data_IF_651234899274
#
_entry.id   IF_651234899274
#
_cell.length_a   1.000
_cell.length_b   1.000
_cell.length_c   1.000
_cell.angle_alpha   90.00
_cell.angle_beta   90.00
_cell.angle_gamma   90.00
#
_symmetry.space_group_name_H-M   'P 1'
#
loop_
_entity.id
_entity.type
_entity.pdbx_description
1 polymer ?
#
# COMPACT_ATOMS: atom_id res chain seq x y z
N UNK A 1 18.41 -3.79 -25.86
CA UNK A 1 18.26 -2.69 -24.98
C UNK A 1 18.09 -3.34 -23.37
N UNK A 2 18.55 -2.79 -22.61
CA UNK A 2 18.24 -3.14 -20.80
C UNK A 2 16.74 -3.30 -20.75
N UNK A 3 15.98 -2.76 -21.09
CA UNK A 3 14.45 -2.36 -20.66
C UNK A 3 13.57 -3.46 -21.51
N UNK A 4 13.67 -4.06 -22.65
CA UNK A 4 14.03 -5.29 -22.93
C UNK A 4 13.80 -6.70 -22.18
N UNK A 5 15.67 -6.63 -21.90
CA UNK A 5 15.83 -6.93 -21.11
C UNK A 5 15.23 -7.61 -19.83
N UNK A 6 14.99 -6.53 -19.35
CA UNK A 6 14.26 -6.56 -17.63
C UNK A 6 12.67 -6.61 -18.24
N UNK A 7 12.12 -6.91 -19.35
CA UNK A 7 10.87 -6.90 -19.50
C UNK A 7 10.73 -8.47 -19.76
N UNK A 8 11.58 -9.03 -20.29
CA UNK A 8 11.88 -10.02 -20.41
C UNK A 8 11.94 -11.44 -19.26
N UNK A 9 12.86 -10.63 -17.98
CA UNK A 9 13.16 -10.99 -16.48
C UNK A 9 11.77 -11.10 -16.15
N UNK A 10 11.25 -10.23 -16.31
CA UNK A 10 9.84 -9.90 -15.44
C UNK A 10 8.89 -10.98 -16.05
N UNK A 11 8.73 -10.71 -17.31
CA UNK A 11 7.64 -12.29 -17.76
C UNK A 11 7.93 -13.41 -17.33
N UNK A 12 9.78 -14.11 -17.24
CA UNK A 12 9.91 -15.26 -16.93
C UNK A 12 9.88 -15.35 -15.25
N UNK A 13 10.36 -14.72 -14.84
CA UNK A 13 9.75 -14.50 -13.47
C UNK A 13 8.15 -14.46 -12.59
N UNK A 14 7.34 -14.27 -13.66
CA UNK A 14 5.80 -14.12 -13.41
C UNK A 14 5.30 -15.31 -14.05
N UNK A 15 6.10 -15.53 -14.69
CA UNK A 15 5.25 -17.21 -15.62
C UNK A 15 5.76 -18.29 -14.25
N UNK A 16 6.82 -17.74 -13.42
CA UNK A 16 7.34 -18.94 -12.50
C UNK A 16 6.23 -18.69 -11.50
N UNK A 17 5.40 -17.51 -10.98
CA UNK A 17 4.67 -17.27 -9.63
C UNK A 17 5.64 -16.32 -8.59
N UNK A 18 6.85 -16.05 -9.17
CA UNK A 18 7.72 -15.83 -8.27
C UNK A 18 7.74 -13.78 -7.86
N UNK A 19 6.34 -12.87 -8.75
CA UNK A 19 6.55 -11.55 -8.46
C UNK A 19 4.69 -11.42 -7.60
N UNK A 20 4.67 -10.53 -7.10
CA UNK A 20 3.25 -10.05 -6.92
C UNK A 20 2.27 -10.22 -8.65
N UNK A 21 0.96 -9.99 -8.39
CA UNK A 21 0.41 -10.00 -9.58
C UNK A 21 0.30 -8.24 -9.79
N UNK A 22 0.21 -7.83 -10.85
CA UNK A 22 0.31 -6.54 -11.29
C UNK A 22 -0.77 -5.60 -10.67
N UNK A 23 -0.58 -5.00 -10.25
CA UNK A 23 -1.56 -3.69 -9.11
C UNK A 23 -1.00 -4.47 -7.92
N UNK A 24 -0.07 -4.84 -7.35
CA UNK A 24 0.26 -5.88 -5.82
C UNK A 24 1.79 -5.50 -5.91
N UNK A 25 2.17 -5.67 -4.61
CA UNK A 25 3.68 -5.39 -4.23
C UNK A 25 3.72 -6.72 -3.22
N UNK A 26 4.75 -6.89 -2.53
CA UNK A 26 4.81 -6.96 -1.43
C UNK A 26 5.87 -6.80 -0.59
N UNK A 27 4.62 -6.71 0.87
CA UNK A 27 4.58 -5.38 1.73
C UNK A 27 5.06 -6.40 3.04
N UNK A 28 5.65 -5.17 3.93
CA UNK A 28 5.72 -5.57 5.38
C UNK A 28 4.80 -5.48 6.20
N UNK A 29 4.14 -6.29 6.43
CA UNK A 29 2.83 -5.92 7.54
C UNK A 29 3.26 -6.37 9.21
N UNK A 30 2.46 -5.66 9.74
CA UNK A 30 3.02 -5.95 11.38
C UNK A 30 1.77 -6.03 11.99
N UNK A 31 0.36 -5.83 11.54
CA UNK A 31 -0.90 -5.44 13.08
C UNK A 31 -1.76 -5.60 11.82
N UNK A 32 -2.64 -6.73 12.00
CA UNK A 32 -4.32 -6.94 11.24
C UNK A 32 -5.00 -6.19 12.53
N UNK A 33 -6.03 -5.64 11.98
CA UNK A 33 -7.45 -5.10 12.15
C UNK A 33 -8.39 -5.62 12.23
N UNK A 34 -8.67 -6.05 13.38
CA UNK A 34 -10.07 -7.26 13.39
C UNK A 34 -11.30 -6.54 13.29
N UNK A 35 -11.95 -6.30 12.63
CA UNK A 35 -13.63 -5.61 11.99
C UNK A 35 -14.86 -6.88 12.51
N UNK A 36 -15.53 -6.30 13.06
CA UNK A 36 -17.35 -6.64 13.06
C UNK A 36 -17.92 -6.51 11.40
N UNK A 37 -18.75 -7.46 11.62
CA UNK A 37 -19.59 -7.01 10.50
C UNK A 37 -20.30 -5.93 10.28
N UNK A 38 -20.45 -4.98 11.23
CA UNK A 38 -20.70 -3.43 11.32
C UNK A 38 -19.76 -2.54 11.31
N UNK A 39 -18.48 -3.02 11.52
CA UNK A 39 -17.49 -1.81 11.16
C UNK A 39 -16.42 -1.47 12.37
N UNK A 40 -16.63 -2.27 13.43
CA UNK A 40 -16.75 -1.79 14.73
C UNK A 40 -15.03 -3.00 14.99
N UNK A 41 -13.55 -2.23 15.67
CA UNK A 41 -12.63 -2.91 15.54
C UNK A 41 -12.85 -3.75 16.91
N UNK A 42 -12.88 -4.64 16.32
CA UNK A 42 -12.65 -6.15 17.96
C UNK A 42 -11.84 -6.50 18.52
N UNK A 43 -10.31 -6.08 17.68
CA UNK A 43 -8.86 -6.54 17.86
C UNK A 43 -7.96 -5.81 17.30
N UNK A 44 -6.46 -6.43 17.25
CA UNK A 44 -5.54 -6.09 16.36
C UNK A 44 -4.40 -6.84 17.11
N UNK A 45 -4.94 -7.60 15.92
CA UNK A 45 -3.58 -8.99 15.50
C UNK A 45 -2.22 -8.81 15.53
N UNK A 46 -1.04 -9.17 16.15
CA UNK A 46 0.14 -8.99 15.55
C UNK A 46 0.42 -9.96 14.50
N UNK A 47 1.18 -10.04 13.86
CA UNK A 47 1.70 -10.04 12.45
C UNK A 47 3.23 -10.30 12.78
N UNK A 48 4.04 -9.48 13.73
CA UNK A 48 5.04 -9.64 13.73
C UNK A 48 5.94 -11.28 14.08
N UNK A 49 6.77 -11.57 13.05
CA UNK A 49 7.26 -13.66 13.56
C UNK A 49 8.89 -12.93 14.46
N UNK A 50 9.04 -14.09 14.77
CA UNK A 50 10.33 -13.94 15.52
C UNK A 50 11.39 -14.39 14.50
N UNK A 51 12.69 -13.58 14.66
CA UNK A 51 13.74 -13.88 14.26
C UNK A 51 14.75 -13.76 14.49
N UNK A 52 15.47 -14.86 14.27
CA UNK A 52 17.51 -14.69 14.84
C UNK A 52 18.01 -14.31 13.81
N UNK A 53 18.97 -12.90 13.68
CA UNK A 53 19.90 -12.97 12.97
C UNK A 53 21.49 -12.82 13.77
N UNK A 54 21.98 -13.58 13.79
CA UNK A 54 22.91 -14.22 14.51
C UNK A 54 22.58 -14.23 16.16
N UNK A 55 23.66 -13.19 17.24
CA UNK A 55 23.26 -13.43 18.43
C UNK A 55 22.12 -12.18 18.64
N UNK A 56 21.25 -11.64 17.35
CA UNK A 56 20.04 -10.55 17.93
C UNK A 56 18.90 -11.23 17.88
N UNK A 57 18.01 -11.06 18.57
CA UNK A 57 16.81 -12.06 18.46
C UNK A 57 15.94 -10.52 18.26
N UNK A 58 14.37 -10.88 17.55
CA UNK A 58 13.76 -9.48 16.90
C UNK A 58 12.42 -10.13 16.25
N UNK A 59 11.69 -9.01 16.19
CA UNK A 59 10.42 -9.41 15.56
C UNK A 59 10.23 -8.84 14.39
N UNK A 60 10.26 -9.68 12.85
CA UNK A 60 10.08 -9.13 11.73
C UNK A 60 8.70 -8.81 11.55
N UNK A 61 7.91 -7.98 11.11
CA UNK A 61 6.98 -7.88 9.97
C UNK A 61 6.40 -9.23 9.18
N UNK A 62 5.76 -9.82 8.67
CA UNK A 62 5.26 -11.08 8.07
C UNK A 62 5.20 -10.04 6.42
N UNK A 63 5.96 -10.74 5.45
CA UNK A 63 5.46 -10.31 3.99
C UNK A 63 4.45 -11.03 3.21
N UNK A 64 3.67 -9.83 3.20
CA UNK A 64 2.75 -10.55 2.34
C UNK A 64 2.51 -9.54 1.27
N UNK A 65 1.52 -10.49 0.04
CA UNK A 65 1.28 -9.61 -0.93
C UNK A 65 0.04 -8.38 -0.53
N UNK A 66 0.02 -7.41 -0.98
CA UNK A 66 -0.52 -6.34 -0.62
C UNK A 66 -0.71 -5.37 -2.17
N UNK A 67 -1.98 -4.57 -2.13
CA UNK A 67 -1.86 -3.62 -3.35
C UNK A 67 -0.66 -2.61 -3.40
N UNK A 68 -0.45 -2.29 -4.55
CA UNK A 68 0.88 -1.73 -4.96
C UNK A 68 1.04 -0.19 -3.78
N UNK A 69 1.93 -0.15 -3.44
CA UNK A 69 2.61 0.92 -2.69
C UNK A 69 3.75 1.93 -3.23
N UNK A 70 3.60 3.03 -3.62
CA UNK A 70 3.93 4.10 -4.17
C UNK A 70 5.21 4.47 -2.67
N UNK A 71 6.19 5.26 -3.20
CA UNK A 71 6.95 5.91 -2.56
C UNK A 71 6.08 7.34 -1.88
N UNK A 72 6.00 7.43 -0.97
CA UNK A 72 5.75 8.47 -0.29
C UNK A 72 6.93 10.05 0.30
N UNK A 73 7.13 10.85 -0.18
CA UNK A 73 8.23 11.84 0.61
C UNK A 73 7.60 12.94 1.58
N UNK A 74 6.63 13.75 0.78
CA UNK A 74 5.94 15.17 1.40
C UNK A 74 3.84 15.09 1.46
N UNK A 75 3.92 14.45 0.36
CA UNK A 75 2.65 14.54 0.29
C UNK A 75 1.91 13.16 0.97
N UNK A 76 0.44 13.67 1.10
CA UNK A 76 -0.66 13.13 2.14
C UNK A 76 -0.97 11.98 0.75
N UNK A 77 -0.56 10.62 0.51
CA UNK A 77 -1.22 9.51 -0.40
C UNK A 77 -1.33 8.54 0.32
N UNK A 78 -2.61 7.73 0.74
CA UNK A 78 -2.93 6.73 1.54
C UNK A 78 -2.99 5.34 0.28
N UNK A 79 -2.75 4.42 1.08
CA UNK A 79 -2.82 2.79 0.14
C UNK A 79 -3.64 2.22 0.41
N UNK A 80 -3.96 1.68 -0.24
CA UNK A 80 -5.80 0.35 -0.59
C UNK A 80 -5.44 -0.11 0.72
N UNK A 81 -6.22 -0.83 1.57
CA UNK A 81 -6.27 -1.81 2.68
C UNK A 81 -5.37 -1.97 3.28
N UNK A 82 -3.89 -1.55 2.73
CA UNK A 82 -2.71 -1.83 3.87
C UNK A 82 -1.53 -0.40 3.93
N UNK A 83 -1.97 0.14 4.94
CA UNK A 83 -1.45 1.72 5.93
C UNK A 83 -0.52 1.31 6.91
N UNK A 84 -0.20 2.39 7.30
CA UNK A 84 0.40 2.45 8.37
C UNK A 84 -0.89 3.60 9.41
N UNK A 85 -0.66 3.06 10.92
CA UNK A 85 -1.84 3.60 11.86
C UNK A 85 -1.91 5.11 11.40
N UNK A 86 -0.78 5.75 11.24
CA UNK A 86 -1.22 7.23 11.15
C UNK A 86 -2.86 7.15 9.65
N UNK A 87 -2.98 6.71 9.10
CA UNK A 87 -3.64 6.50 7.73
C UNK A 87 -4.86 6.20 7.93
N UNK A 88 -4.55 4.45 9.13
CA UNK A 88 -5.83 3.84 9.04
C UNK A 88 -6.21 3.78 10.30
N UNK A 89 -6.04 4.79 11.25
CA UNK A 89 -6.78 4.70 12.69
C UNK A 89 -6.15 6.50 13.05
N UNK A 90 -5.41 7.05 12.49
CA UNK A 90 -5.42 9.05 12.37
C UNK A 90 -4.44 8.87 13.77
N UNK A 91 -3.97 7.93 13.56
CA UNK A 91 -3.16 7.96 14.64
C UNK A 91 -1.66 8.65 14.96
N UNK A 92 -1.60 9.88 15.98
CA UNK A 92 -0.77 10.64 16.25
C UNK A 92 0.73 10.22 16.01
N UNK A 93 1.28 9.99 15.51
CA UNK A 93 3.04 9.02 15.68
C UNK A 93 4.05 9.94 16.39
N UNK A 94 3.89 11.71 15.50
CA UNK A 94 4.93 12.41 15.38
C UNK A 94 4.60 14.10 15.94
N UNK A 95 3.57 13.81 16.45
CA UNK A 95 3.31 15.04 17.56
C UNK A 95 2.68 16.15 16.28
N UNK A 96 2.06 15.68 15.54
CA UNK A 96 1.02 16.36 14.20
C UNK A 96 -0.03 15.94 14.18
N UNK A 97 -1.43 15.85 15.11
CA UNK A 97 -2.56 15.68 15.04
C UNK A 97 -3.06 16.44 14.14
N UNK A 98 -3.30 16.88 13.90
CA UNK A 98 -3.39 17.58 12.04
C UNK A 98 -3.67 17.41 11.09
N UNK A 99 -2.02 16.68 10.80
CA UNK A 99 -1.51 15.93 9.65
C UNK A 99 -2.30 14.41 9.99
N UNK A 100 -2.10 13.76 11.18
CA UNK A 100 -2.90 12.42 11.50
C UNK A 100 -4.05 12.67 10.99
N UNK A 101 -5.03 13.41 10.91
CA UNK A 101 -6.53 14.01 10.65
C UNK A 101 -6.59 13.54 9.66
N UNK A 102 -5.88 14.43 8.63
CA UNK A 102 -5.68 14.74 6.72
C UNK A 102 -5.35 13.26 6.46
N UNK A 103 -4.57 12.25 7.09
CA UNK A 103 -4.20 11.19 6.51
C UNK A 103 -5.39 10.34 6.46
N UNK A 104 -5.52 10.40 7.47
CA UNK A 104 -7.33 9.08 7.79
C UNK A 104 -7.90 9.60 6.63
N UNK A 105 -8.78 10.62 6.66
CA UNK A 105 -9.47 11.56 5.82
C UNK A 105 -9.32 10.93 4.27
N UNK A 106 -7.87 11.19 3.98
CA UNK A 106 -7.60 10.57 2.72
C UNK A 106 -7.30 9.28 2.32
N UNK A 107 -7.25 8.49 3.59
CA UNK A 107 -7.76 6.90 3.16
C UNK A 107 -8.90 6.61 3.40
N UNK A 108 -9.94 7.20 4.11
CA UNK A 108 -11.25 7.10 3.99
C UNK A 108 -11.63 7.33 2.58
N UNK A 109 -11.39 8.42 2.02
CA UNK A 109 -11.91 9.46 1.22
C UNK A 109 -11.40 7.37 -0.05
N UNK A 110 -10.59 7.45 -0.24
CA UNK A 110 -9.36 5.83 -1.10
C UNK A 110 -10.53 5.27 -0.96
N UNK A 111 -10.44 4.51 0.14
CA UNK A 111 -11.46 3.20 0.35
C UNK A 111 -12.73 3.28 0.24
N UNK A 112 -13.72 4.61 0.18
CA UNK A 112 -14.95 4.54 -0.15
C UNK A 112 -14.97 4.96 -1.71
N UNK A 113 -13.96 5.63 -2.58
CA UNK A 113 -13.99 5.53 -4.12
C UNK A 113 -13.75 4.06 -4.58
N UNK A 114 -13.52 3.56 -3.87
CA UNK A 114 -12.62 1.96 -4.40
C UNK A 114 -13.80 1.14 -3.98
N UNK A 115 -14.78 0.71 -2.19
CA UNK A 115 -15.47 0.23 -2.11
C UNK A 115 -17.13 0.44 -2.01
N UNK A 116 -17.36 1.86 -2.62
CA UNK A 116 -18.64 1.85 -2.40
C UNK A 116 -19.77 1.25 -3.20
N UNK A 117 -19.36 0.56 -4.46
CA UNK A 117 -20.56 -0.24 -5.51
C UNK A 117 -19.78 -1.70 -5.17
N UNK A 118 -18.93 -2.26 -4.28
CA UNK A 118 -18.46 -3.88 -3.85
C UNK A 118 -19.75 -3.88 -2.79
N UNK A 119 -20.54 -4.81 -3.48
CA UNK A 119 -21.46 -6.15 -2.46
C UNK A 119 -20.81 -7.15 -2.09
N UNK A 120 -20.36 -6.80 -0.96
CA UNK A 120 -19.40 -7.72 0.11
C UNK A 120 -19.49 -7.35 1.63
N UNK A 121 -19.52 -8.35 2.84
CA UNK A 121 -19.52 -8.06 3.82
C UNK A 121 -18.78 -7.51 4.31
N UNK A 122 -17.45 -8.17 4.25
CA UNK A 122 -16.10 -7.01 4.29
C UNK A 122 -15.41 -5.81 3.89
N UNK A 123 -16.28 -5.51 2.43
CA UNK A 123 -16.40 -3.71 2.21
C UNK A 123 -17.13 -3.47 3.18
N UNK A 124 -18.42 -3.18 3.36
CA UNK A 124 -19.35 -2.89 4.13
C UNK A 124 -18.46 -2.75 5.54
N UNK A 125 -18.34 -3.85 5.81
CA UNK A 125 -17.83 -3.52 7.39
C UNK A 125 -16.09 -2.50 7.69
N UNK A 126 -15.34 -2.10 6.38
CA UNK A 126 -14.30 -1.38 6.18
C UNK A 126 -14.90 -0.26 6.07
N UNK A 127 -16.00 -0.23 4.97
CA UNK A 127 -16.57 1.47 5.16
C UNK A 127 -17.32 2.11 6.31
N UNK A 128 -17.65 1.34 7.08
CA UNK A 128 -18.62 1.27 8.46
C UNK A 128 -17.48 1.59 9.50
N UNK A 129 -16.52 1.42 9.31
CA UNK A 129 -15.29 1.33 10.37
C UNK A 129 -14.59 2.69 9.93
N UNK A 130 -14.57 3.32 8.69
CA UNK A 130 -14.13 4.66 8.66
C UNK A 130 -15.02 5.68 8.67
N UNK A 131 -16.69 5.13 8.86
CA UNK A 131 -17.47 6.03 8.83
C UNK A 131 -17.94 6.26 10.74
N UNK A 132 -17.51 5.40 11.53
CA UNK A 132 -17.70 5.11 12.74
C UNK A 132 -16.43 5.49 13.77
N UNK A 133 -15.19 5.54 13.27
CA UNK A 133 -14.00 5.37 13.90
C UNK A 133 -13.96 6.55 14.29
N UNK A 134 -13.13 7.08 15.46
CA UNK A 134 -12.88 8.92 16.08
C UNK A 134 -11.39 8.86 15.99
N UNK A 135 -10.75 9.09 14.96
CA UNK A 135 -9.47 9.18 14.91
C UNK A 135 -8.66 10.09 16.39
N UNK A 136 -9.61 10.91 16.80
CA UNK A 136 -8.90 12.02 17.86
C UNK A 136 -9.18 11.16 19.62
N UNK A 137 -9.96 9.86 19.40
CA UNK A 137 -9.63 9.25 20.53
C UNK A 137 -9.19 7.78 20.09
N UNK A 138 -8.39 7.67 18.70
CA UNK A 138 -7.93 6.41 18.61
C UNK A 138 -7.04 5.96 19.64
N UNK A 139 -6.17 7.06 20.08
CA UNK A 139 -4.97 6.51 21.21
C UNK A 139 -5.50 6.03 22.73
N UNK A 140 -6.93 6.18 22.46
CA UNK A 140 -7.96 6.03 23.96
C UNK A 140 -8.50 5.04 23.64
N UNK A 141 -8.80 3.96 22.98
CA UNK A 141 -9.55 3.08 22.87
C UNK A 141 -8.59 1.74 22.90
N UNK A 142 -9.15 0.89 23.74
CA UNK A 142 -8.24 -0.36 24.29
C UNK A 142 -7.71 -1.36 23.29
N UNK A 143 -7.54 -1.54 22.72
CA UNK A 143 -7.27 -2.16 21.38
C UNK A 143 -5.62 -1.32 20.97
N UNK A 144 -5.82 -0.46 20.69
CA UNK A 144 -4.73 0.68 19.93
C UNK A 144 -3.64 0.94 21.68
N UNK A 145 -4.47 0.93 22.78
CA UNK A 145 -3.47 1.28 23.85
C UNK A 145 -2.37 -0.21 24.03
N UNK A 146 -2.97 -1.27 23.89
CA UNK A 146 -2.25 -2.77 23.69
C UNK A 146 -1.22 -2.91 23.15
N UNK A 147 -1.25 -2.03 21.91
CA UNK A 147 -0.40 -2.08 20.73
C UNK A 147 0.44 -1.09 20.42
N UNK A 148 -0.31 0.63 21.39
CA UNK A 148 0.54 2.14 21.02
C UNK A 148 1.97 1.88 21.16
N UNK A 149 2.92 0.96 21.27
CA UNK A 149 4.59 1.36 21.47
C UNK A 149 4.64 0.61 19.93
N UNK A 150 3.86 -0.50 19.30
CA UNK A 150 4.94 -0.54 18.31
C UNK A 150 3.98 -0.14 16.66
N UNK A 151 2.42 0.55 17.51
CA UNK A 151 2.23 1.06 16.19
C UNK A 151 2.47 2.60 16.17
N UNK A 152 3.13 3.01 17.19
CA UNK A 152 3.77 4.71 16.74
C UNK A 152 5.75 4.37 16.05
N UNK A 153 5.37 3.02 16.64
CA UNK A 153 6.84 2.66 15.88
C UNK A 153 7.06 2.75 14.39
N UNK A 154 6.17 2.10 13.71
CA UNK A 154 5.87 1.77 12.86
C UNK A 154 5.45 0.68 12.22
N UNK A 155 4.96 0.65 10.95
CA UNK A 155 4.67 -0.82 10.70
C UNK A 155 3.20 -0.50 9.58
N UNK A 156 3.24 -1.76 9.00
CA UNK A 156 1.69 -1.35 7.88
C UNK A 156 0.51 -2.32 8.87
N UNK A 157 -0.41 -2.06 8.92
CA UNK A 157 -1.62 -2.67 9.00
C UNK A 157 -2.13 -3.40 7.89
N UNK A 158 -3.09 -4.28 8.28
CA UNK A 158 -4.36 -5.01 7.03
C UNK A 158 -5.32 -4.75 8.05
N UNK A 159 -6.74 -4.84 7.12
CA UNK A 159 -8.07 -5.06 7.62
C UNK A 159 -8.24 -6.46 7.32
N UNK A 160 -8.67 -6.99 9.27
CA UNK A 160 -9.04 -8.58 8.71
C UNK A 160 -10.93 -7.76 9.42
N UNK A 161 -11.65 -8.92 8.31
CA UNK A 161 -13.30 -9.54 8.71
C UNK A 161 -13.39 -10.71 7.66
N UNK A 162 -14.17 -11.17 8.76
CA UNK A 162 -14.66 -12.37 8.81
C UNK A 162 -13.38 -13.52 8.66
N UNK A 163 -12.97 -13.29 9.56
CA UNK A 163 -11.26 -14.03 9.92
C UNK A 163 -10.64 -14.48 8.41
N UNK A 164 -10.78 -13.21 7.95
CA UNK A 164 -10.25 -12.87 6.16
C UNK A 164 -9.16 -11.71 6.07
N UNK A 165 -8.01 -11.74 5.65
CA UNK A 165 -7.14 -10.42 5.53
C UNK A 165 -7.95 -9.94 4.38
N UNK A 166 -8.48 -8.59 4.31
CA UNK A 166 -9.14 -8.22 3.19
C UNK A 166 -8.83 -8.07 1.77
N UNK A 167 -7.35 -7.77 1.71
CA UNK A 167 -6.26 -7.67 0.56
C UNK A 167 -6.40 -9.11 -0.04
N UNK A 168 -6.54 -10.00 0.31
CA UNK A 168 -6.85 -11.36 0.16
C UNK A 168 -8.62 -11.61 -0.69
N UNK A 169 -9.55 -11.24 -0.36
CA UNK A 169 -10.77 -11.12 -0.66
C UNK A 169 -10.85 -10.99 -2.17
N UNK A 170 -11.40 -11.81 -2.53
CA UNK A 170 -11.91 -11.99 -4.07
C UNK A 170 -12.73 -10.81 -4.72
N UNK A 171 -13.72 -10.45 -4.31
CA UNK A 171 -14.15 -8.85 -4.46
C UNK A 171 -13.62 -7.54 -4.18
N UNK A 172 -12.87 -7.63 -3.33
CA UNK A 172 -11.74 -6.32 -2.98
C UNK A 172 -10.83 -6.35 -3.63
N UNK A 173 -9.84 -7.64 -4.53
CA UNK A 173 -9.40 -7.74 -5.21
C UNK A 173 -9.66 -7.03 -6.75
N UNK A 174 -11.04 -7.71 -7.08
CA UNK A 174 -11.19 -6.95 -8.33
C UNK A 174 -12.22 -5.54 -8.19
N UNK A 175 -12.21 -4.91 -7.37
CA UNK A 175 -12.60 -3.33 -7.18
C UNK A 175 -11.35 -2.81 -7.16
N UNK A 176 -10.19 -3.10 -6.75
CA UNK A 176 -8.38 -2.73 -6.82
C UNK A 176 -8.01 -2.82 -8.33
N UNK A 177 -8.24 -3.55 -9.19
CA UNK A 177 -7.97 -3.88 -10.08
C UNK A 177 -8.84 -3.02 -11.19
N UNK A 178 -10.22 -3.00 -11.26
CA UNK A 178 -10.93 -2.40 -11.59
C UNK A 178 -10.81 -0.68 -11.72
N UNK A 179 -10.05 -0.20 -10.52
CA UNK A 179 -9.58 1.00 -9.74
C UNK A 179 -8.51 1.43 -10.53
N UNK A 180 -7.48 0.54 -10.43
CA UNK A 180 -6.00 1.01 -11.38
C UNK A 180 -5.91 0.81 -12.93
N UNK A 181 -6.94 -0.03 -13.13
CA UNK A 181 -7.15 0.19 -15.16
C UNK A 181 -7.90 1.07 -15.29
N UNK A 182 -8.72 2.09 -14.49
CA UNK A 182 -9.26 3.23 -14.52
C UNK A 182 -7.97 4.40 -14.57
N UNK A 183 -7.11 4.23 -13.43
CA UNK A 183 -6.53 5.20 -13.31
C UNK A 183 -5.19 5.28 -14.81
N UNK A 184 -4.86 4.11 -15.42
CA UNK A 184 -4.06 3.82 -16.69
C UNK A 184 -4.51 4.75 -17.74
N UNK A 185 -5.27 6.30 -17.33
CA UNK A 185 -4.96 6.72 -18.82
C UNK A 185 -4.24 7.75 -18.70
N UNK A 186 -2.82 7.28 -19.60
CA UNK A 186 -1.86 7.95 -19.65
C UNK A 186 -1.89 8.50 -21.30
N UNK A 187 -0.70 9.60 -21.46
CA UNK A 187 -0.85 10.27 -22.77
C UNK A 187 -0.59 8.89 -23.81
N UNK A 188 -1.28 8.52 -24.67
CA UNK A 188 -0.87 7.60 -26.08
C UNK A 188 0.42 7.76 -26.49
N UNK A 189 1.34 7.38 -26.38
CA UNK A 189 2.99 7.15 -27.17
C UNK A 189 3.34 6.26 -27.91
N UNK A 190 4.25 5.28 -28.31
CA UNK A 190 4.90 5.12 -28.97
C UNK A 190 5.78 4.46 -27.86
N UNK A 191 5.78 3.48 -27.30
CA UNK A 191 6.11 2.58 -26.29
C UNK A 191 7.66 2.38 -26.80
N UNK A 192 8.90 2.81 -25.68
CA UNK A 192 10.18 2.15 -25.97
C UNK A 192 10.72 1.19 -25.96
N UNK A 193 9.98 0.11 -25.31
CA UNK A 193 10.33 -1.35 -25.36
C UNK A 193 9.66 -2.07 -26.83
N UNK A 194 8.18 -1.97 -26.61
CA UNK A 194 6.99 -2.57 -27.94
C UNK A 194 7.19 -2.06 -29.13
N UNK A 195 7.44 -0.59 -29.46
CA UNK A 195 6.98 0.01 -30.47
C UNK A 195 5.68 0.61 -30.67
N UNK A 196 4.73 -0.47 -30.05
CA UNK A 196 3.12 -0.30 -30.08
C UNK A 196 2.70 1.13 -29.54
N UNK A 197 1.83 2.09 -29.42
CA UNK A 197 0.77 2.62 -29.50
C UNK A 197 0.23 2.45 -28.43
N UNK A 198 0.57 3.19 -26.68
CA UNK A 198 -0.44 2.91 -25.83
C UNK A 198 0.18 3.67 -24.61
N UNK A 199 -1.07 3.69 -24.04
CA UNK A 199 -0.31 4.80 -22.66
C UNK A 199 0.72 4.21 -22.03
N UNK A 200 1.42 5.53 -21.89
CA UNK A 200 2.84 5.53 -21.27
C UNK A 200 3.23 6.04 -20.14
N UNK A 201 3.92 5.23 -19.26
CA UNK A 201 4.44 6.39 -17.82
C UNK A 201 5.44 7.15 -18.24
N UNK A 202 4.98 8.46 -17.85
CA UNK A 202 6.17 9.58 -17.79
C UNK A 202 7.07 9.52 -16.91
N UNK A 203 6.87 9.16 -15.48
CA UNK A 203 7.50 8.75 -14.55
C UNK A 203 7.44 7.42 -14.42
N UNK A 204 8.62 6.58 -14.50
CA UNK A 204 9.18 4.71 -13.78
C UNK A 204 8.99 4.97 -12.53
N UNK A 205 8.39 4.09 -11.89
CA UNK A 205 8.70 3.95 -10.45
C UNK A 205 10.04 3.38 -10.24
N UNK A 206 10.97 3.75 -9.22
CA UNK A 206 12.40 3.55 -8.60
C UNK A 206 12.21 2.46 -8.15
N UNK A 207 13.49 1.97 -8.53
CA UNK A 207 14.44 0.84 -8.05
C UNK A 207 14.80 0.44 -6.64
N UNK A 208 14.35 -0.41 -5.89
CA UNK A 208 14.83 -0.23 -4.75
C UNK A 208 15.68 -1.40 -4.46
N UNK A 209 16.81 -1.69 -3.41
CA UNK A 209 17.46 -2.51 -3.05
C UNK A 209 18.60 -3.00 -4.18
N UNK A 210 19.04 -2.13 -4.99
CA UNK A 210 20.42 -1.79 -5.92
C UNK A 210 21.31 -1.45 -4.52
N UNK A 211 22.61 -2.46 -5.21
CA UNK A 211 23.95 -2.30 -3.83
C UNK A 211 24.07 -0.93 -4.18
N UNK A 212 24.91 -0.20 -3.25
CA UNK A 212 25.52 1.28 -3.69
C UNK A 212 24.78 2.10 -4.51
N UNK A 213 23.53 2.31 -4.82
CA UNK A 213 22.21 3.43 -4.90
C UNK A 213 21.72 4.06 -4.12
N UNK A 214 20.70 4.82 -3.93
CA UNK A 214 20.09 5.73 -2.97
C UNK A 214 19.27 4.55 -2.17
N UNK A 215 18.83 4.43 -0.79
CA UNK A 215 18.13 3.68 0.11
C UNK A 215 16.88 4.24 -0.35
N UNK A 216 16.57 5.40 -1.08
CA UNK A 216 14.91 5.83 -1.40
C UNK A 216 14.48 4.94 -3.05
N UNK A 217 15.11 4.74 -3.69
CA UNK A 217 15.52 4.07 -4.59
C UNK A 217 15.65 4.80 -5.97
N UNK A 218 16.77 4.54 -6.64
CA UNK A 218 17.20 4.67 -7.97
C UNK A 218 16.40 4.82 -9.54
N UNK A 219 16.40 5.90 -10.17
CA UNK A 219 15.76 5.47 -11.27
C UNK A 219 16.53 5.20 -12.39
N UNK A 220 16.30 4.05 -13.25
CA UNK A 220 16.60 4.02 -14.42
C UNK A 220 16.95 4.71 -15.53
N UNK A 221 15.38 5.59 -15.47
CA UNK A 221 15.36 6.87 -16.97
C UNK A 221 15.06 7.69 -15.96
N UNK A 222 15.37 9.16 -16.01
CA UNK A 222 14.89 10.60 -15.36
C UNK A 222 15.50 11.06 -16.25
N UNK A 223 13.76 12.27 -16.59
CA UNK A 223 13.85 13.15 -17.23
C UNK A 223 13.25 14.26 -16.06
N UNK A 224 14.07 14.89 -15.37
CA UNK A 224 13.04 15.71 -14.30
C UNK A 224 13.80 17.33 -15.02
N UNK A 225 14.00 17.99 -15.92
CA UNK A 225 14.88 19.02 -16.10
C UNK A 225 14.10 19.28 -17.71
N UNK A 226 13.77 20.52 -18.13
CA UNK A 226 13.13 20.36 -19.53
C UNK A 226 14.47 20.47 -20.40
N UNK A 227 15.61 20.78 -19.91
CA UNK A 227 16.87 20.16 -20.31
C UNK A 227 17.13 19.21 -20.73
N UNK A 228 16.68 18.41 -20.86
CA UNK A 228 16.65 16.37 -20.85
C UNK A 228 15.63 16.32 -21.89
N UNK A 229 14.41 16.61 -22.20
CA UNK A 229 13.18 17.03 -23.34
C UNK A 229 14.15 17.40 -24.41
N UNK A 230 14.23 15.95 -25.53
CA UNK A 230 14.80 16.27 -26.48
C UNK A 230 14.21 16.84 -27.58
N UNK A 231 12.53 16.16 -27.20
CA UNK A 231 11.49 16.89 -28.24
C UNK A 231 9.94 17.24 -27.57
N UNK A 232 10.41 18.95 -26.85
CA UNK A 232 9.54 19.54 -26.17
C UNK A 232 8.09 20.14 -27.31
#
# INVERSE_FOLDING_TARGET
MILQALVKYYEMMAAEDKLPKQGYCTGKVSYALELSGEGELCGITTLRLPVEHGKKKGDAAQLLEVPEQESRSVNILPFFLCDNAIYLLGLDTKGNPKRALQCFEASKKLHREILSGVDHPAARAILAFFDRWDPAAAAENRYVKDHLAGLTAGGNLIFQADDQYAQGIPALREAWEAYCAAQEQGVELPCLVTGARQPIAILHGKIRGVKDAQSVGANLVSFNSSAYESYG
#
